data_IF_461827815805
#
_entry.id   IF_461827815805
#
_cell.length_a   1.000
_cell.length_b   1.000
_cell.length_c   1.000
_cell.angle_alpha   90.00
_cell.angle_beta   90.00
_cell.angle_gamma   90.00
#
_symmetry.space_group_name_H-M   'P 1'
#
loop_
_entity.id
_entity.type
_entity.pdbx_description
1 polymer ?
#
# COMPACT_ATOMS: atom_id res chain seq x y z
N UNK A 1 -28.98 22.23 51.90
CA UNK A 1 -29.11 20.92 51.47
C UNK A 1 -29.35 21.34 49.75
N UNK A 2 -28.24 21.45 49.15
CA UNK A 2 -27.51 21.47 47.73
C UNK A 2 -26.59 22.60 48.11
N UNK A 3 -25.52 22.75 47.43
CA UNK A 3 -24.70 22.47 46.06
C UNK A 3 -23.82 23.15 46.06
N UNK A 4 -22.37 22.30 45.89
CA UNK A 4 -21.56 21.73 44.66
C UNK A 4 -20.75 23.09 44.43
N UNK A 5 -19.26 23.21 44.62
CA UNK A 5 -18.29 23.63 44.10
C UNK A 5 -17.18 23.21 44.43
N UNK A 6 -16.44 22.30 43.47
CA UNK A 6 -16.13 22.25 42.06
C UNK A 6 -14.65 23.56 42.18
N UNK A 7 -13.50 22.98 43.17
CA UNK A 7 -11.94 23.76 42.25
C UNK A 7 -11.80 22.45 41.71
N UNK A 8 -11.83 22.28 40.41
CA UNK A 8 -10.93 21.63 39.48
C UNK A 8 -9.86 21.92 39.13
N UNK A 9 -9.21 21.80 39.44
CA UNK A 9 -7.55 22.55 38.56
C UNK A 9 -7.31 21.55 37.68
N UNK A 10 -7.30 22.93 36.35
CA UNK A 10 -7.14 22.59 35.55
C UNK A 10 -5.66 21.95 35.16
N UNK A 11 -5.24 20.41 34.85
CA UNK A 11 -4.65 19.58 33.84
C UNK A 11 -3.93 20.33 32.98
N UNK A 12 -3.38 20.50 32.81
CA UNK A 12 -2.71 21.61 31.60
C UNK A 12 -2.42 20.19 30.67
N UNK A 13 -3.32 19.65 29.88
CA UNK A 13 -2.70 18.91 29.12
C UNK A 13 -1.50 19.12 28.43
N UNK A 14 -0.56 18.70 28.95
CA UNK A 14 0.62 18.59 27.74
C UNK A 14 0.46 17.73 26.31
N UNK A 15 0.83 18.62 25.31
CA UNK A 15 0.53 17.43 23.82
C UNK A 15 1.37 16.36 24.03
N UNK A 16 1.15 15.00 24.01
CA UNK A 16 1.86 13.93 24.00
C UNK A 16 2.97 14.40 23.16
N UNK A 17 4.44 14.03 23.63
CA UNK A 17 5.47 13.87 22.43
C UNK A 17 5.37 12.61 21.76
N UNK A 18 4.72 12.79 20.09
CA UNK A 18 5.24 11.95 19.47
C UNK A 18 6.26 11.26 19.40
N UNK A 19 6.74 10.32 20.16
CA UNK A 19 8.01 9.99 19.48
C UNK A 19 8.63 10.50 18.12
N UNK A 20 10.07 10.25 18.18
CA UNK A 20 10.38 10.36 16.93
C UNK A 20 9.93 9.30 16.11
N UNK A 21 10.15 9.14 15.06
CA UNK A 21 9.74 7.14 14.34
C UNK A 21 11.35 6.93 14.30
N UNK A 22 12.38 7.77 13.99
CA UNK A 22 13.92 7.83 13.71
C UNK A 22 14.29 7.51 15.40
N UNK A 23 14.70 6.36 15.72
CA UNK A 23 15.48 6.19 16.55
C UNK A 23 16.82 6.05 16.56
N UNK A 24 17.67 6.71 18.50
CA UNK A 24 18.96 6.20 18.26
C UNK A 24 19.21 4.34 18.50
N UNK A 25 19.92 3.89 17.22
CA UNK A 25 19.91 2.46 17.77
C UNK A 25 20.52 1.94 16.08
N UNK A 26 21.61 0.85 16.44
CA UNK A 26 22.29 0.00 15.36
C UNK A 26 21.00 -0.44 14.73
N UNK A 27 21.61 -0.53 13.38
CA UNK A 27 20.65 -0.23 12.25
C UNK A 27 19.79 0.21 11.83
N UNK A 28 19.39 1.23 12.82
CA UNK A 28 18.08 2.26 13.12
C UNK A 28 18.32 3.58 11.78
N UNK A 29 17.47 3.66 10.76
CA UNK A 29 17.43 4.14 9.38
C UNK A 29 16.93 5.86 10.04
N UNK A 30 18.31 6.86 9.81
CA UNK A 30 17.87 7.89 10.09
C UNK A 30 16.79 9.00 9.83
N UNK A 31 16.53 9.69 10.07
CA UNK A 31 15.17 10.60 9.69
C UNK A 31 15.70 11.06 8.08
N UNK A 32 16.85 11.97 7.71
CA UNK A 32 17.53 12.41 6.83
C UNK A 32 17.77 11.46 5.66
N UNK A 33 18.04 10.16 6.14
CA UNK A 33 18.10 9.02 4.78
C UNK A 33 16.67 8.54 4.54
N UNK A 34 15.44 8.47 5.65
CA UNK A 34 14.46 8.49 4.89
C UNK A 34 13.74 9.17 4.07
N UNK A 35 13.69 10.51 4.63
CA UNK A 35 13.42 11.88 4.01
C UNK A 35 13.89 11.94 2.11
N UNK A 36 14.88 11.80 2.10
CA UNK A 36 15.67 11.76 1.53
C UNK A 36 15.56 10.57 0.33
N UNK A 37 15.08 9.69 0.73
CA UNK A 37 14.59 8.30 -0.15
C UNK A 37 13.06 8.49 -0.14
N UNK A 38 12.36 8.70 0.35
CA UNK A 38 10.85 9.78 0.05
C UNK A 38 10.75 10.41 -0.80
N UNK A 39 11.53 11.40 -0.99
CA UNK A 39 11.70 12.71 -1.99
C UNK A 39 11.99 12.14 -3.23
N UNK A 40 13.10 11.79 -3.04
CA UNK A 40 14.30 10.90 -4.67
C UNK A 40 13.60 9.83 -5.83
N UNK A 41 13.59 8.87 -4.60
CA UNK A 41 13.75 8.10 -4.73
C UNK A 41 12.06 6.61 -4.53
N UNK A 42 10.79 7.15 -4.35
CA UNK A 42 9.97 6.49 -3.91
C UNK A 42 9.41 6.91 -5.54
N UNK A 43 9.27 5.50 -6.26
CA UNK A 43 8.73 5.65 -7.90
C UNK A 43 6.94 5.64 -7.89
N UNK A 44 6.63 4.60 -7.15
CA UNK A 44 5.15 4.59 -6.80
C UNK A 44 4.42 6.47 -7.03
N UNK A 45 3.72 6.57 -7.55
CA UNK A 45 2.97 8.06 -7.67
C UNK A 45 1.53 8.22 -6.16
N UNK A 46 1.17 6.99 -6.53
CA UNK A 46 0.04 7.05 -5.73
C UNK A 46 0.99 6.80 -3.83
N UNK A 47 1.83 6.01 -3.67
CA UNK A 47 2.37 6.03 -2.50
C UNK A 47 3.24 7.59 -2.18
N UNK A 48 3.76 8.20 -3.34
CA UNK A 48 4.51 9.77 -3.16
C UNK A 48 3.05 10.81 -2.83
N UNK A 49 2.14 10.39 -3.51
CA UNK A 49 0.88 11.28 -3.35
C UNK A 49 0.50 11.33 -1.79
N UNK A 50 0.35 10.07 -1.29
CA UNK A 50 -0.10 9.32 0.32
C UNK A 50 1.12 9.77 1.21
N UNK A 51 2.51 9.67 1.12
CA UNK A 51 3.39 10.45 1.60
C UNK A 51 3.37 11.69 1.61
N UNK A 52 2.76 12.53 1.23
CA UNK A 52 2.78 14.07 0.92
C UNK A 52 2.07 15.20 1.64
N UNK A 53 0.60 14.01 1.74
CA UNK A 53 -0.60 14.26 2.62
C UNK A 53 -0.26 13.70 3.56
N UNK A 54 0.93 13.09 3.58
CA UNK A 54 1.23 12.62 5.44
C UNK A 54 0.03 11.45 6.01
N UNK A 55 -0.04 10.64 5.19
CA UNK A 55 -0.80 9.66 5.02
C UNK A 55 -0.29 8.63 5.48
N UNK A 56 1.19 8.10 5.52
CA UNK A 56 1.40 7.24 5.90
C UNK A 56 1.50 7.11 7.40
N UNK A 57 1.61 5.65 7.92
CA UNK A 57 2.06 5.74 9.30
C UNK A 57 3.38 4.77 9.20
N UNK A 58 4.33 5.63 9.51
CA UNK A 58 5.48 5.20 9.34
C UNK A 58 5.99 4.63 10.79
N UNK A 59 7.03 3.73 11.07
CA UNK A 59 7.11 3.32 12.68
C UNK A 59 8.27 2.28 11.92
N UNK A 60 9.50 2.66 13.18
CA UNK A 60 10.62 1.07 13.34
C UNK A 60 10.28 0.61 14.14
N UNK A 61 10.36 -0.82 13.67
CA UNK A 61 9.76 -2.13 14.37
C UNK A 61 10.89 -3.41 14.04
N UNK A 62 11.25 -3.79 15.66
CA UNK A 62 12.13 -4.86 15.77
C UNK A 62 11.81 -6.08 15.82
N UNK A 63 10.39 -6.86 16.03
CA UNK A 63 9.77 -8.05 16.79
C UNK A 63 8.68 -7.44 15.69
N UNK A 64 7.32 -8.76 15.81
CA UNK A 64 6.07 -8.73 15.74
C UNK A 64 5.26 -7.96 16.56
N UNK A 65 5.02 -8.09 17.93
CA UNK A 65 4.42 -7.10 18.91
C UNK A 65 4.73 -5.94 18.71
N UNK A 66 6.38 -5.61 18.56
CA UNK A 66 6.10 -3.63 18.13
C UNK A 66 5.65 -3.36 16.97
N UNK A 67 5.34 -4.27 15.52
CA UNK A 67 5.02 -4.81 14.56
C UNK A 67 3.12 -3.89 14.92
N UNK A 68 2.70 -4.81 15.58
CA UNK A 68 1.76 -5.29 15.86
C UNK A 68 0.50 -4.03 16.78
N UNK A 69 1.31 -3.08 17.56
CA UNK A 69 1.15 -2.30 17.98
C UNK A 69 0.93 -1.19 17.06
N UNK A 70 2.10 -1.08 16.56
CA UNK A 70 2.27 0.07 15.32
C UNK A 70 0.89 0.18 14.25
N UNK A 71 1.08 -1.59 14.08
CA UNK A 71 -0.02 -1.64 12.71
C UNK A 71 -2.13 -1.12 13.70
N UNK A 72 -2.13 -1.51 15.22
CA UNK A 72 -3.14 -1.65 15.21
C UNK A 72 -3.37 0.61 15.44
N UNK A 73 -2.31 1.02 15.69
CA UNK A 73 -2.17 2.67 15.34
C UNK A 73 -2.70 2.96 13.92
N UNK A 74 -1.97 2.50 12.94
CA UNK A 74 -2.45 2.68 11.27
C UNK A 74 -3.63 2.53 11.48
N UNK A 75 -4.44 1.28 11.92
CA UNK A 75 -5.81 1.01 11.59
C UNK A 75 -6.88 2.14 11.98
N UNK A 76 -6.90 2.25 13.53
CA UNK A 76 -7.40 3.58 13.97
C UNK A 76 -7.34 4.55 13.07
N UNK A 77 -6.08 5.04 12.52
CA UNK A 77 -6.13 6.35 11.15
C UNK A 77 -6.19 5.93 9.80
N UNK A 78 -6.18 4.48 9.57
CA UNK A 78 -7.27 4.00 8.68
C UNK A 78 -9.14 4.55 8.81
N UNK A 79 -9.27 4.25 9.92
CA UNK A 79 -10.84 4.47 10.31
C UNK A 79 -11.34 5.96 10.54
N UNK A 80 -10.23 6.48 10.63
CA UNK A 80 -10.66 7.42 10.69
C UNK A 80 -10.11 9.16 9.26
N UNK A 81 -10.44 8.08 8.15
CA UNK A 81 -9.64 8.52 7.35
C UNK A 81 -8.19 9.25 7.20
N UNK A 82 -7.60 9.42 8.21
CA UNK A 82 -6.21 10.14 8.44
C UNK A 82 -5.21 9.40 7.62
N UNK A 83 -4.93 7.98 7.34
CA UNK A 83 -3.77 6.71 6.73
C UNK A 83 -4.62 5.85 5.93
N UNK A 84 -3.36 5.75 4.54
CA UNK A 84 -3.82 5.02 3.87
C UNK A 84 -2.52 4.10 3.59
N UNK A 85 -1.42 4.41 4.17
CA UNK A 85 -0.31 3.32 4.01
C UNK A 85 0.57 3.00 5.11
N UNK A 86 0.72 1.94 5.09
CA UNK A 86 1.76 1.57 6.89
C UNK A 86 3.09 1.21 6.14
N UNK A 87 4.25 2.06 6.87
CA UNK A 87 5.65 1.41 6.23
C UNK A 87 6.13 1.12 7.82
N UNK A 88 6.14 -0.15 7.84
CA UNK A 88 6.88 -0.58 8.86
C UNK A 88 8.36 -1.07 8.72
N UNK A 89 9.55 -0.16 8.93
CA UNK A 89 11.14 -0.39 9.14
C UNK A 89 11.59 -0.47 9.82
N UNK A 90 12.47 -1.63 9.24
CA UNK A 90 13.43 -3.11 9.99
C UNK A 90 14.66 -2.31 10.47
N UNK A 91 15.03 -2.27 11.56
CA UNK A 91 16.72 -2.14 11.81
C UNK A 91 17.23 -2.80 11.42
N UNK A 92 18.60 -2.60 10.64
CA UNK A 92 19.48 -3.61 9.96
C UNK A 92 20.32 -2.97 9.29
N UNK A 93 21.61 -3.63 9.60
CA UNK A 93 22.92 -3.09 8.93
C UNK A 93 23.60 -3.96 7.78
N UNK A 94 23.66 -3.43 6.63
CA UNK A 94 24.11 -3.87 5.25
C UNK A 94 25.16 -5.10 5.16
N UNK A 95 25.49 -5.53 6.22
CA UNK A 95 26.21 -6.43 6.46
C UNK A 95 25.59 -7.84 7.25
N UNK A 96 23.90 -7.04 7.79
CA UNK A 96 23.57 -8.18 8.36
C UNK A 96 22.78 -9.34 7.37
N UNK A 97 22.49 -8.73 6.18
CA UNK A 97 22.24 -10.37 5.71
C UNK A 97 23.24 -10.10 4.03
N UNK A 98 23.29 -10.99 3.19
CA UNK A 98 24.05 -11.17 1.94
C UNK A 98 22.86 -11.62 0.77
N UNK A 99 21.65 -11.36 0.85
CA UNK A 99 20.98 -11.48 -0.32
C UNK A 99 19.39 -11.47 -0.02
N UNK A 100 18.60 -11.38 -0.30
CA UNK A 100 17.03 -10.70 -0.21
C UNK A 100 16.45 -11.65 0.42
N UNK A 101 17.06 -13.27 0.14
CA UNK A 101 16.19 -14.44 1.18
C UNK A 101 16.59 -14.22 2.68
N UNK A 102 17.68 -13.77 2.89
CA UNK A 102 17.53 -13.59 4.38
C UNK A 102 17.02 -12.30 4.82
N UNK A 103 16.93 -11.40 3.90
CA UNK A 103 15.98 -10.06 4.35
C UNK A 103 14.35 -10.92 4.44
N UNK A 104 14.12 -11.65 3.72
CA UNK A 104 12.67 -11.99 3.55
C UNK A 104 12.17 -12.92 4.55
N UNK A 105 13.42 -14.07 5.12
CA UNK A 105 12.66 -14.43 6.30
C UNK A 105 12.92 -13.94 7.74
N UNK A 106 13.44 -12.96 7.69
CA UNK A 106 13.81 -11.69 9.17
C UNK A 106 12.38 -11.35 9.13
N UNK A 107 11.58 -10.50 7.60
CA UNK A 107 9.86 -9.74 7.81
C UNK A 107 9.16 -11.03 7.79
N UNK A 108 9.17 -12.05 7.49
CA UNK A 108 8.17 -13.32 7.40
C UNK A 108 8.64 -13.75 8.84
N UNK A 109 8.92 -13.66 9.56
CA UNK A 109 9.44 -13.72 11.37
C UNK A 109 8.79 -12.51 12.26
N UNK A 110 8.43 -11.85 11.59
CA UNK A 110 8.17 -10.38 12.30
C UNK A 110 6.32 -10.57 11.77
N UNK A 111 6.04 -10.96 10.49
CA UNK A 111 4.70 -11.31 10.34
C UNK A 111 3.87 -12.51 11.18
N UNK A 112 4.87 -13.29 11.23
CA UNK A 112 4.43 -14.61 12.19
C UNK A 112 4.62 -14.19 13.88
N UNK A 113 5.67 -13.63 14.44
CA UNK A 113 5.31 -13.00 15.73
C UNK A 113 4.14 -12.22 16.02
N UNK A 114 3.52 -11.61 14.65
CA UNK A 114 2.76 -10.34 14.93
C UNK A 114 1.12 -11.22 14.99
N UNK A 115 1.14 -12.44 14.43
CA UNK A 115 0.11 -13.51 14.88
C UNK A 115 -0.94 -13.23 12.71
N UNK A 116 0.18 -12.94 12.15
CA UNK A 116 -0.25 -12.38 10.53
C UNK A 116 -0.38 -13.51 10.20
N UNK A 117 0.45 -14.55 10.27
CA UNK A 117 0.38 -15.83 9.61
C UNK A 117 1.14 -16.64 10.30
N UNK A 118 0.63 -18.12 9.99
CA UNK A 118 1.26 -18.77 10.83
C UNK A 118 2.69 -19.68 10.54
N UNK A 119 3.18 -19.33 9.07
CA UNK A 119 4.36 -19.66 8.64
C UNK A 119 5.37 -18.91 8.24
N UNK A 120 6.51 -18.30 8.48
CA UNK A 120 6.79 -17.70 7.78
C UNK A 120 7.40 -18.22 6.36
N UNK A 121 8.01 -19.56 6.31
CA UNK A 121 8.26 -20.27 5.32
C UNK A 121 7.48 -20.22 4.55
N UNK A 122 5.72 -20.37 4.76
CA UNK A 122 4.95 -20.02 3.63
C UNK A 122 4.50 -18.43 3.14
N UNK A 123 4.57 -17.66 4.16
CA UNK A 123 4.90 -16.45 3.23
C UNK A 123 5.81 -15.63 2.44
N UNK A 124 7.51 -16.63 2.48
CA UNK A 124 8.23 -16.43 1.51
C UNK A 124 8.07 -17.03 0.67
N UNK A 125 7.22 -18.24 0.20
CA UNK A 125 6.83 -19.44 -0.72
C UNK A 125 5.81 -18.47 -1.28
N UNK A 126 5.43 -17.73 -1.49
CA UNK A 126 4.09 -16.46 -1.98
C UNK A 126 3.08 -16.44 -1.55
N UNK A 127 2.63 -16.76 -0.22
CA UNK A 127 1.38 -16.67 0.40
C UNK A 127 1.36 -15.21 0.43
N UNK A 128 -0.34 -14.93 0.49
CA UNK A 128 -0.89 -13.58 0.14
C UNK A 128 -1.16 -13.16 1.98
N UNK A 129 -1.08 -12.49 3.06
CA UNK A 129 -1.46 -12.20 3.79
C UNK A 129 -2.66 -10.85 3.49
N UNK A 130 -3.79 -10.76 4.14
CA UNK A 130 -4.89 -10.01 3.68
C UNK A 130 -5.54 -9.89 5.02
N UNK A 131 -5.21 -8.56 5.65
CA UNK A 131 -5.63 -8.07 6.91
C UNK A 131 -6.68 -6.60 6.50
N UNK A 132 -8.24 -7.52 6.96
CA UNK A 132 -9.89 -6.94 6.86
C UNK A 132 -9.55 -5.71 7.78
N UNK A 133 -9.68 -4.16 7.49
CA UNK A 133 -10.23 -3.28 8.19
C UNK A 133 -11.63 -2.94 7.96
N UNK A 134 -12.24 -3.04 9.15
CA UNK A 134 -13.83 -2.49 8.74
C UNK A 134 -13.63 -1.03 9.02
N UNK A 135 -14.08 -0.44 8.11
CA UNK A 135 -14.73 1.45 7.94
C UNK A 135 -15.44 2.05 7.05
N UNK A 136 -15.98 2.88 7.57
CA UNK A 136 -17.11 3.20 6.89
C UNK A 136 -16.33 3.91 5.17
N UNK A 137 -17.04 3.49 4.62
CA UNK A 137 -16.27 3.46 2.73
C UNK A 137 -16.31 5.32 2.66
N UNK A 138 -14.84 6.03 2.38
CA UNK A 138 -14.24 6.98 1.87
C UNK A 138 -15.65 7.97 0.28
N UNK A 139 -16.06 6.66 -0.40
CA UNK A 139 -16.70 6.99 -0.88
C UNK A 139 -18.60 7.15 -1.16
N UNK A 140 -18.46 5.72 -0.21
CA UNK A 140 -20.34 5.54 -0.16
C UNK A 140 -21.25 6.50 1.74
N UNK A 141 -19.65 6.43 2.41
CA UNK A 141 -20.18 6.26 3.81
C UNK A 141 -20.84 4.99 4.39
N UNK A 142 -21.15 3.93 3.34
CA UNK A 142 -21.51 2.97 4.07
C UNK A 142 -20.51 2.58 4.61
N UNK A 143 -20.69 1.51 5.73
CA UNK A 143 -19.74 0.81 6.68
C UNK A 143 -19.03 -0.77 5.90
N UNK A 144 -17.91 -0.95 5.42
CA UNK A 144 -17.63 -1.82 4.73
C UNK A 144 -16.25 -2.86 5.13
N UNK A 145 -15.63 -3.55 4.60
CA UNK A 145 -14.16 -4.10 4.70
C UNK A 145 -13.16 -3.64 3.79
N UNK A 146 -11.75 -3.16 3.95
CA UNK A 146 -11.05 -3.32 3.41
C UNK A 146 -10.05 -4.20 3.68
N UNK A 147 -9.48 -5.13 2.37
CA UNK A 147 -8.20 -5.72 2.93
C UNK A 147 -7.09 -4.85 2.41
N UNK A 148 -6.37 -5.07 3.24
CA UNK A 148 -4.72 -4.28 3.17
C UNK A 148 -3.86 -5.32 3.38
N UNK A 149 -3.10 -5.30 2.30
CA UNK A 149 -1.71 -6.22 2.07
C UNK A 149 -0.71 -5.84 2.19
N UNK A 150 -0.07 -6.43 3.41
CA UNK A 150 1.34 -6.69 3.27
C UNK A 150 2.42 -6.86 2.41
N UNK A 151 3.28 -5.96 1.61
CA UNK A 151 4.42 -6.57 0.91
C UNK A 151 5.96 -6.15 1.53
N UNK A 152 6.71 -7.14 1.31
CA UNK A 152 8.32 -6.95 1.81
C UNK A 152 9.00 -6.40 0.45
N UNK A 153 9.69 -4.99 1.61
CA UNK A 153 11.02 -4.52 0.58
C UNK A 153 12.25 -4.95 1.29
N UNK A 154 13.03 -5.13 0.05
CA UNK A 154 14.58 -5.98 0.42
C UNK A 154 14.88 -4.85 -0.09
N UNK A 155 16.23 -4.67 1.05
CA UNK A 155 17.88 -3.82 0.39
C UNK A 155 18.04 -4.63 -1.33
N UNK A 156 18.61 -5.67 -1.03
CA UNK A 156 19.13 -6.41 -2.06
C UNK A 156 18.21 -6.68 -3.02
N UNK A 157 16.95 -6.52 -3.28
CA UNK A 157 16.33 -6.61 -4.11
C UNK A 157 16.52 -5.74 -5.61
N UNK A 158 17.43 -4.67 -5.29
CA UNK A 158 18.05 -3.58 -6.26
C UNK A 158 19.61 -3.96 -6.67
N UNK A 159 20.03 -5.48 -6.00
CA UNK A 159 21.54 -6.04 -6.31
C UNK A 159 20.85 -6.73 -7.99
N UNK A 160 21.78 -6.58 -9.03
CA UNK A 160 21.34 -7.54 -10.24
C UNK A 160 21.83 -9.18 -9.84
N UNK A 161 22.92 -9.08 -9.19
CA UNK A 161 23.57 -10.41 -9.20
C UNK A 161 22.51 -11.20 -7.52
N UNK A 162 21.42 -10.68 -7.55
CA UNK A 162 20.68 -10.92 -6.58
C UNK A 162 19.65 -12.44 -7.31
N UNK A 163 19.61 -13.40 -6.52
CA UNK A 163 18.48 -14.36 -7.11
C UNK A 163 17.24 -13.87 -7.08
N UNK A 164 17.11 -12.89 -6.50
CA UNK A 164 14.78 -12.22 -5.98
C UNK A 164 15.31 -10.72 -6.51
N UNK A 165 16.18 -10.42 -7.65
CA UNK A 165 16.59 -9.06 -7.72
C UNK A 165 14.72 -8.35 -8.41
N UNK A 166 14.47 -7.68 -8.03
CA UNK A 166 13.09 -6.84 -8.36
C UNK A 166 13.30 -5.67 -8.19
N UNK A 167 13.67 -4.50 -8.86
CA UNK A 167 13.68 -3.26 -8.25
C UNK A 167 12.92 -2.89 -8.02
N UNK A 168 11.72 -3.02 -7.83
CA UNK A 168 9.86 -2.61 -8.09
C UNK A 168 10.04 -2.58 -6.54
N UNK A 169 10.39 -3.99 -5.62
CA UNK A 169 10.44 -4.36 -4.13
C UNK A 169 11.63 -4.17 -3.67
N UNK A 170 12.14 -3.05 -4.32
CA UNK A 170 13.60 -2.93 -3.44
C UNK A 170 13.58 -1.39 -2.72
N UNK A 171 14.08 -1.26 -1.53
CA UNK A 171 14.49 -0.13 -0.38
C UNK A 171 15.71 0.56 -0.14
N UNK A 172 16.19 1.62 0.25
CA UNK A 172 17.28 1.67 1.24
C UNK A 172 17.65 0.97 2.57
N UNK A 173 16.30 0.16 2.42
CA UNK A 173 16.20 -0.40 4.38
C UNK A 173 15.36 -1.38 4.10
N UNK A 174 15.35 -2.39 5.29
CA UNK A 174 13.90 -3.28 5.05
C UNK A 174 13.27 -2.98 5.66
N UNK A 175 11.54 -3.41 4.96
CA UNK A 175 10.27 -3.00 5.53
C UNK A 175 9.41 -3.80 5.15
N UNK A 176 8.31 -3.91 5.66
CA UNK A 176 7.06 -4.02 5.09
C UNK A 176 6.32 -2.87 4.83
N UNK A 177 5.48 -2.84 3.86
CA UNK A 177 4.62 -2.15 3.47
C UNK A 177 3.40 -2.22 3.08
N UNK A 178 2.45 -2.23 3.74
CA UNK A 178 1.01 -1.94 4.00
C UNK A 178 -0.42 -1.25 3.65
N UNK A 179 -0.79 -2.12 2.53
CA UNK A 179 -1.81 -1.13 1.75
C UNK A 179 -2.79 -1.30 0.90
N UNK A 180 -3.72 -0.47 1.11
CA UNK A 180 -4.83 -1.41 -0.14
C UNK A 180 -5.62 -0.22 -0.91
N UNK A 181 -4.73 -0.72 -2.53
CA UNK A 181 -5.20 0.06 -3.56
C UNK A 181 -6.51 0.72 -3.29
N UNK A 182 -7.91 -0.06 -3.50
CA UNK A 182 -9.37 0.16 -3.54
C UNK A 182 -9.35 1.11 -2.51
N UNK A 183 -8.70 1.21 -1.00
CA UNK A 183 -9.31 1.89 -0.12
C UNK A 183 -8.19 3.57 -0.29
N UNK A 184 -7.08 3.22 -1.21
CA UNK A 184 -6.22 4.56 -1.52
C UNK A 184 -6.91 4.87 -2.93
N UNK A 185 -7.73 4.34 -3.37
CA UNK A 185 -8.25 5.17 -4.54
C UNK A 185 -9.63 5.98 -4.54
N UNK A 186 -10.45 5.15 -3.29
CA UNK A 186 -11.32 5.62 -2.22
C UNK A 186 -11.16 7.16 -1.47
N UNK A 187 -9.62 6.97 -1.47
CA UNK A 187 -9.49 8.49 -0.33
C UNK A 187 -9.05 9.16 -1.37
N UNK A 188 -8.40 8.74 -3.05
CA UNK A 188 -8.20 10.11 -3.85
C UNK A 188 -10.13 10.43 -4.10
N UNK A 189 -10.96 9.84 -4.50
CA UNK A 189 -12.18 10.31 -4.69
C UNK A 189 -12.87 11.18 -3.31
N UNK A 190 -12.37 10.76 -2.46
CA UNK A 190 -12.85 11.78 -1.21
C UNK A 190 -12.50 13.08 -1.23
N UNK A 191 -11.00 13.29 -1.49
CA UNK A 191 -9.82 14.65 -1.68
C UNK A 191 -10.13 15.43 -2.80
N UNK A 192 -10.93 14.86 -3.93
CA UNK A 192 -11.19 15.54 -5.26
C UNK A 192 -12.74 15.86 -5.13
N UNK A 193 -13.87 14.86 -4.14
CA UNK A 193 -14.74 15.64 -3.63
C UNK A 193 -14.58 16.82 -2.78
N UNK A 194 -13.65 16.79 -1.95
CA UNK A 194 -13.64 17.82 -1.02
C UNK A 194 -13.03 19.14 -1.55
N UNK A 195 -12.16 19.08 -2.55
CA UNK A 195 -11.79 19.69 -3.41
C UNK A 195 -12.99 20.92 -4.25
N UNK A 196 -14.06 19.90 -5.35
CA UNK A 196 -14.22 20.41 -6.33
C UNK A 196 -15.73 20.76 -5.76
N UNK A 197 -16.10 20.01 -4.70
CA UNK A 197 -17.47 19.84 -4.14
C UNK A 197 -17.79 20.28 -2.77
N UNK A 198 -16.45 20.42 -2.04
CA UNK A 198 -16.44 20.82 -0.45
C UNK A 198 -17.58 20.08 0.06
N UNK A 199 -17.35 19.05 -0.16
CA UNK A 199 -18.32 17.85 0.93
C UNK A 199 -17.50 16.43 0.82
N UNK A 200 -18.29 15.55 1.04
CA UNK A 200 -17.81 14.40 1.20
C UNK A 200 -18.78 13.67 -0.16
N UNK A 201 -17.98 12.28 -0.52
CA UNK A 201 -18.17 11.92 -2.08
C UNK A 201 -20.02 11.20 -1.90
N UNK A 202 -19.93 10.97 -1.15
CA UNK A 202 -21.66 10.53 -0.84
C UNK A 202 -22.40 11.54 -0.01
N UNK A 203 -22.40 12.75 0.01
CA UNK A 203 -22.98 14.11 0.28
C UNK A 203 -23.60 14.72 -1.24
N UNK A 204 -22.88 14.34 -2.61
CA UNK A 204 -23.17 14.81 -4.06
C UNK A 204 -24.29 14.47 -4.43
N UNK A 205 -25.49 15.09 -4.49
CA UNK A 205 -26.50 15.63 -4.37
C UNK A 205 -26.88 15.14 -5.80
N UNK A 206 -26.23 15.48 -6.83
CA UNK A 206 -26.71 15.15 -8.55
C UNK A 206 -25.51 13.80 -8.89
N UNK A 207 -26.24 12.46 -9.12
CA UNK A 207 -25.94 11.61 -9.54
C UNK A 207 -24.65 11.85 -10.39
N UNK A 208 -25.09 12.15 -11.74
CA UNK A 208 -23.86 13.18 -12.99
C UNK A 208 -22.74 13.54 -12.28
N UNK A 209 -22.83 14.68 -11.47
CA UNK A 209 -21.60 14.71 -11.09
C UNK A 209 -20.65 14.21 -9.98
N UNK A 210 -21.82 12.81 -9.31
CA UNK A 210 -20.78 12.08 -8.88
C UNK A 210 -20.27 11.05 -9.64
N UNK A 211 -21.08 10.87 -10.72
CA UNK A 211 -20.18 9.88 -11.66
C UNK A 211 -18.81 10.72 -12.86
N UNK A 212 -19.24 11.97 -12.85
CA UNK A 212 -18.02 12.67 -13.28
C UNK A 212 -17.02 12.78 -12.21
N UNK A 213 -17.13 13.04 -11.15
CA UNK A 213 -16.08 12.88 -10.27
C UNK A 213 -15.56 11.28 -10.23
N UNK A 214 -16.45 10.43 -10.27
CA UNK A 214 -15.76 8.61 -10.41
C UNK A 214 -15.16 8.65 -11.54
N UNK A 215 -15.24 9.05 -12.56
CA UNK A 215 -14.72 9.03 -13.98
C UNK A 215 -13.05 9.51 -13.48
N UNK A 216 -13.21 10.98 -13.31
CA UNK A 216 -12.11 11.86 -13.52
C UNK A 216 -11.26 11.03 -12.25
N UNK A 217 -11.59 10.83 -11.09
CA UNK A 217 -10.87 9.46 -10.03
C UNK A 217 -9.71 8.50 -10.85
N UNK A 218 -10.62 7.55 -11.57
CA UNK A 218 -10.44 6.68 -12.37
C UNK A 218 -9.33 6.90 -13.13
N UNK A 219 -9.59 7.95 -14.41
CA UNK A 219 -8.57 8.62 -15.00
C UNK A 219 -7.28 9.05 -14.65
N UNK A 220 -7.13 9.60 -13.48
CA UNK A 220 -5.83 10.26 -12.44
C UNK A 220 -5.17 8.79 -12.06
N UNK A 221 -6.04 8.11 -11.80
CA UNK A 221 -5.27 6.94 -10.84
C UNK A 221 -4.68 6.06 -12.38
N UNK A 222 -5.20 5.54 -13.08
CA UNK A 222 -4.49 4.78 -14.50
C UNK A 222 -3.45 5.74 -14.55
N UNK A 223 -3.34 6.99 -14.95
CA UNK A 223 -2.32 8.28 -14.91
C UNK A 223 -1.26 7.99 -14.07
N UNK A 224 -1.51 7.80 -13.31
CA UNK A 224 -0.74 7.44 -11.55
C UNK A 224 -0.18 6.00 -11.52
N UNK A 225 -0.71 4.61 -12.02
CA UNK A 225 -0.02 3.71 -12.07
C UNK A 225 0.46 3.55 -13.96
N UNK A 226 0.39 4.07 -14.81
CA UNK A 226 1.33 4.20 -15.65
C UNK A 226 2.32 5.08 -15.42
N UNK A 227 2.51 6.31 -14.92
CA UNK A 227 4.08 6.72 -14.58
C UNK A 227 4.67 5.44 -13.67
N UNK A 228 3.94 4.96 -12.02
CA UNK A 228 5.02 4.29 -11.71
C UNK A 228 5.40 3.11 -12.55
N UNK A 229 4.92 2.52 -13.27
CA UNK A 229 5.06 1.18 -13.80
C UNK A 229 6.22 1.71 -14.92
N UNK A 230 6.08 2.60 -15.33
CA UNK A 230 6.98 3.24 -16.63
C UNK A 230 8.03 3.53 -15.80
N UNK A 231 8.39 4.06 -14.51
CA UNK A 231 9.29 4.49 -14.01
C UNK A 231 10.19 3.22 -13.01
N UNK A 232 9.00 2.11 -12.95
CA UNK A 232 10.02 1.02 -13.11
C UNK A 232 10.84 0.26 -13.94
N UNK A 233 10.08 0.63 -14.86
CA UNK A 233 10.37 -0.37 -16.61
C UNK A 233 12.06 0.22 -16.47
N UNK A 234 12.37 1.95 -16.01
CA UNK A 234 13.48 2.43 -16.79
C UNK A 234 14.54 2.30 -15.74
N UNK A 235 14.04 1.62 -14.42
CA UNK A 235 15.04 1.19 -13.50
C UNK A 235 15.87 0.11 -13.68
N UNK A 236 15.09 -0.90 -14.26
CA UNK A 236 15.01 -2.22 -14.24
C UNK A 236 16.55 -2.65 -14.97
N UNK A 237 17.53 -3.20 -14.35
CA UNK A 237 18.83 -3.57 -15.31
C UNK A 237 18.77 -4.49 -15.79
N UNK A 238 18.10 -5.58 -15.82
CA UNK A 238 17.67 -6.77 -16.07
C UNK A 238 16.33 -6.84 -17.28
N UNK A 239 16.12 -6.86 -18.70
CA UNK A 239 14.91 -6.49 -19.25
C UNK A 239 13.50 -7.63 -18.61
N UNK A 240 14.12 -9.12 -18.33
CA UNK A 240 13.76 -9.78 -18.34
C UNK A 240 12.65 -9.78 -16.73
N UNK A 241 13.33 -9.04 -16.12
CA UNK A 241 12.89 -8.94 -14.77
C UNK A 241 12.29 -7.36 -14.29
N UNK A 242 11.83 -6.62 -15.58
CA UNK A 242 11.34 -5.29 -15.58
C UNK A 242 10.20 -5.56 -15.50
N UNK A 243 9.47 -5.11 -14.84
CA UNK A 243 7.51 -4.47 -15.39
C UNK A 243 7.08 -3.70 -15.98
N UNK A 244 6.27 -4.26 -17.26
CA UNK A 244 5.86 -3.41 -18.43
C UNK A 244 4.64 -3.31 -18.63
N UNK A 245 3.97 -2.38 -19.68
CA UNK A 245 3.11 -1.89 -19.32
C UNK A 245 2.25 -2.65 -21.25
N UNK A 246 1.25 -2.91 -20.87
CA UNK A 246 1.00 -3.61 -22.54
C UNK A 246 0.45 -2.48 -23.06
N UNK A 247 0.30 -2.62 -24.57
CA UNK A 247 -0.01 -1.75 -25.74
C UNK A 247 -1.01 -0.76 -25.37
N UNK A 248 -1.93 -1.51 -25.17
CA UNK A 248 -3.67 -1.02 -25.13
C UNK A 248 -3.60 -0.44 -23.31
N UNK A 249 -2.63 -0.61 -22.47
CA UNK A 249 -2.76 -0.02 -20.62
C UNK A 249 -3.72 -0.72 -19.98
N UNK A 250 -4.15 -1.80 -20.40
CA UNK A 250 -5.18 -2.57 -19.61
C UNK A 250 -4.30 -3.51 -18.78
N UNK A 251 -2.95 -3.71 -19.33
CA UNK A 251 -2.55 -4.94 -18.18
C UNK A 251 -1.12 -4.27 -17.84
N UNK A 252 -0.55 -5.17 -16.91
CA UNK A 252 0.72 -4.51 -16.69
C UNK A 252 1.47 -6.19 -16.16
N UNK A 253 2.86 -6.15 -16.46
CA UNK A 253 3.90 -7.70 -15.86
C UNK A 253 4.40 -7.04 -14.78
N UNK A 254 4.63 -8.00 -13.94
CA UNK A 254 5.63 -7.86 -13.38
C UNK A 254 6.48 -9.51 -13.00
N UNK A 255 7.80 -9.11 -12.82
CA UNK A 255 8.56 -10.82 -12.04
C UNK A 255 8.21 -11.23 -10.89
N UNK A 256 6.83 -10.89 -10.11
CA UNK A 256 6.00 -10.99 -8.99
C UNK A 256 4.76 -10.95 -9.04
N UNK A 257 4.12 -11.86 -7.95
CA UNK A 257 2.85 -11.74 -8.13
C UNK A 257 2.25 -10.15 -7.33
N UNK A 258 0.73 -9.94 -7.40
CA UNK A 258 1.10 -8.94 -6.10
C UNK A 258 -0.83 -8.90 -6.08
N UNK A 259 -1.60 -9.21 -5.13
CA UNK A 259 -0.37 -8.92 -3.52
C UNK A 259 0.09 -10.72 -3.55
N UNK A 260 1.80 -10.13 -3.05
CA UNK A 260 2.07 -11.55 -2.09
C UNK A 260 3.17 -10.64 -1.27
N UNK A 261 2.93 -11.78 -0.36
CA UNK A 261 3.91 -10.88 0.81
C UNK A 261 5.32 -11.42 0.67
N UNK A 262 5.77 -11.89 0.06
CA UNK A 262 7.20 -12.16 -0.57
C UNK A 262 7.51 -13.81 -1.33
N UNK A 263 8.26 -13.99 -2.64
CA UNK A 263 8.81 -15.14 -2.82
C UNK A 263 9.91 -15.32 -2.98
N UNK A 264 9.88 -16.01 -3.44
CA UNK A 264 11.80 -17.31 -3.38
C UNK A 264 11.58 -17.93 -4.93
N UNK A 265 10.88 -17.62 -5.68
CA UNK A 265 11.16 -17.93 -7.12
C UNK A 265 10.24 -16.76 -7.31
N UNK A 266 10.85 -15.87 -8.58
CA UNK A 266 10.39 -14.97 -9.51
C UNK A 266 10.08 -15.32 -10.90
N UNK A 267 8.37 -15.17 -10.62
CA UNK A 267 7.52 -15.84 -12.39
C UNK A 267 6.97 -14.43 -12.93
N UNK A 268 6.80 -14.82 -13.96
CA UNK A 268 6.09 -13.09 -14.60
C UNK A 268 4.57 -13.54 -14.40
N UNK A 269 3.67 -12.52 -14.25
CA UNK A 269 2.42 -12.62 -13.65
C UNK A 269 1.78 -11.24 -14.15
N UNK A 270 0.47 -11.06 -15.40
CA UNK A 270 -0.22 -10.15 -15.58
C UNK A 270 -1.13 -9.83 -14.98
N UNK A 271 -0.87 -8.63 -14.17
CA UNK A 271 -2.09 -7.57 -13.26
C UNK A 271 -3.25 -6.98 -14.41
N UNK A 272 -4.47 -6.48 -13.41
CA UNK A 272 -5.15 -5.57 -14.29
C UNK A 272 -4.53 -4.38 -13.92
N UNK A 273 -4.76 -3.66 -14.75
CA UNK A 273 -4.44 -1.64 -14.90
C UNK A 273 -6.11 -0.99 -14.03
N UNK A 274 -6.06 0.25 -13.57
CA UNK A 274 -7.00 0.93 -13.17
C UNK A 274 -7.95 0.88 -14.18
N UNK A 275 -7.99 0.96 -15.31
CA UNK A 275 -9.19 1.31 -16.36
C UNK A 275 -9.99 -0.17 -16.28
N UNK A 276 -9.14 -1.10 -16.12
CA UNK A 276 -10.66 -2.35 -15.14
C UNK A 276 -10.61 -1.99 -14.17
N UNK A 277 -10.02 -2.49 -12.84
CA UNK A 277 -10.88 -2.81 -11.79
C UNK A 277 -11.55 -1.32 -10.68
N UNK A 278 -10.61 -0.34 -11.39
CA UNK A 278 -11.28 0.99 -11.00
C UNK A 278 -12.37 1.41 -11.37
N UNK A 279 -12.57 1.04 -12.70
CA UNK A 279 -13.98 1.35 -13.08
C UNK A 279 -14.93 -0.28 -12.50
N UNK A 280 -15.02 -0.88 -12.06
CA UNK A 280 -15.43 -2.26 -11.35
C UNK A 280 -16.07 -1.84 -9.84
N UNK A 281 -14.84 -0.69 -9.30
CA UNK A 281 -14.86 -0.18 -8.27
C UNK A 281 -15.90 0.83 -8.40
N UNK A 282 -16.02 1.59 -9.49
CA UNK A 282 -16.72 2.57 -9.72
C UNK A 282 -18.58 2.87 -9.54
N UNK A 283 -18.47 1.16 -10.36
CA UNK A 283 -19.72 0.57 -10.94
C UNK A 283 -20.55 0.48 -9.63
N UNK A 284 -20.07 -0.30 -8.56
CA UNK A 284 -19.88 -0.67 -6.99
C UNK A 284 -20.60 0.63 -6.21
N UNK A 285 -19.43 1.33 -6.00
CA UNK A 285 -19.94 2.59 -5.76
C UNK A 285 -21.24 3.45 -5.67
N UNK A 286 -21.46 3.27 -7.59
CA UNK A 286 -22.73 3.76 -7.71
C UNK A 286 -24.22 3.24 -7.72
N UNK A 287 -23.82 1.97 -7.94
CA UNK A 287 -24.64 1.10 -7.35
C UNK A 287 -25.20 1.13 -5.69
N UNK A 288 -24.40 1.06 -5.47
CA UNK A 288 -24.53 1.62 -3.68
C UNK A 288 -25.16 2.35 -3.21
N UNK A 289 -24.75 3.77 -4.03
CA UNK A 289 -25.29 5.14 -4.00
C UNK A 289 -26.92 5.18 -4.16
N UNK A 290 -27.01 5.07 -5.18
CA UNK A 290 -27.96 5.09 -6.12
C UNK A 290 -29.41 3.86 -6.14
N UNK A 291 -28.72 2.91 -6.49
CA UNK A 291 -29.38 1.06 -6.61
C UNK A 291 -29.92 0.76 -5.60
N UNK A 292 -29.77 0.83 -4.23
CA UNK A 292 -29.62 -0.03 -2.74
C UNK A 292 -29.12 -1.20 -2.74
N UNK A 293 -28.06 -1.18 -4.04
CA UNK A 293 -27.20 -2.48 -4.18
C UNK A 293 -25.64 -2.79 -2.87
N UNK A 294 -25.93 -3.56 -2.32
CA UNK A 294 -24.98 -3.60 -1.01
C UNK A 294 -22.92 -3.28 -1.38
N UNK A 295 -22.94 -3.12 -0.97
CA UNK A 295 -21.34 -2.87 -1.03
C UNK A 295 -20.61 -3.97 -0.67
N UNK A 296 -20.55 -5.13 -1.06
CA UNK A 296 -19.57 -6.16 -0.95
C UNK A 296 -17.86 -6.12 -0.73
N UNK A 297 -17.26 -6.35 -0.17
CA UNK A 297 -16.09 -6.37 -0.13
C UNK A 297 -15.40 -7.35 -1.26
N UNK A 298 -14.20 -7.03 -2.01
CA UNK A 298 -13.60 -7.05 -2.85
C UNK A 298 -12.38 -6.80 -2.53
N UNK A 299 -11.16 -7.25 -3.55
CA UNK A 299 -9.86 -8.16 -4.03
C UNK A 299 -9.19 -6.48 -5.36
N UNK A 300 -10.77 -6.15 -5.56
CA UNK A 300 -10.02 -4.90 -6.95
C UNK A 300 -9.10 -4.32 -6.84
N UNK A 301 -8.34 -4.62 -7.51
CA UNK A 301 -7.07 -3.47 -7.73
C UNK A 301 -5.96 -4.08 -6.87
N UNK A 302 -5.95 -5.12 -6.22
CA UNK A 302 -5.02 -6.56 -5.45
C UNK A 302 -5.71 -7.79 -5.47
N UNK A 303 -6.09 -8.19 -6.50
CA UNK A 303 -6.38 -9.82 -6.64
C UNK A 303 -5.78 -10.94 -6.86
N UNK A 304 -4.26 -10.24 -7.23
CA UNK A 304 -3.18 -11.36 -7.86
C UNK A 304 -3.35 -11.08 -9.18
N UNK A 305 -2.14 -11.67 -10.21
CA UNK A 305 -1.78 -11.74 -11.01
C UNK A 305 -2.02 -13.07 -12.19
N UNK A 306 -2.02 -12.62 -13.20
CA UNK A 306 -2.63 -14.61 -13.90
C UNK A 306 -0.58 -14.86 -14.21
N UNK A 307 -0.75 -16.18 -13.77
CA UNK A 307 0.71 -16.48 -14.24
C UNK A 307 1.25 -16.55 -16.07
N UNK A 308 1.98 -16.08 -16.52
CA UNK A 308 2.47 -16.05 -18.22
C UNK A 308 3.53 -17.52 -18.07
N UNK A 309 3.22 -17.88 -18.82
CA UNK A 309 4.24 -18.86 -19.78
C UNK A 309 4.93 -18.67 -19.90
N UNK A 310 6.63 -18.98 -20.42
CA UNK A 310 7.29 -18.27 -20.86
C UNK A 310 6.97 -17.92 -22.51
N UNK A 311 6.27 -19.03 -22.78
CA UNK A 311 6.30 -18.78 -24.41
C UNK A 311 4.64 -17.78 -24.96
N UNK A 312 4.52 -17.17 -23.48
CA UNK A 312 3.23 -16.36 -24.17
C UNK A 312 3.69 -14.83 -23.74
N UNK A 313 5.28 -14.80 -22.69
CA UNK A 313 5.86 -13.47 -22.81
C UNK A 313 6.50 -13.10 -24.25
N UNK A 314 7.52 -14.43 -25.16
CA UNK A 314 8.03 -13.96 -25.98
C UNK A 314 7.09 -13.56 -27.11
N UNK A 315 5.79 -14.05 -27.14
CA UNK A 315 4.62 -13.57 -27.76
C UNK A 315 4.20 -12.08 -27.74
N UNK A 316 4.23 -11.58 -26.62
CA UNK A 316 3.96 -10.12 -25.86
C UNK A 316 5.14 -9.56 -26.11
N UNK A 317 6.74 -9.70 -26.26
CA UNK A 317 7.66 -8.50 -26.50
C UNK A 317 8.34 -8.77 -27.93
N UNK A 318 7.40 -9.47 -29.04
CA UNK A 318 7.76 -9.27 -30.55
C UNK A 318 7.47 -7.94 -30.88
N UNK A 319 8.31 -7.24 -31.63
CA UNK A 319 7.38 -6.19 -32.53
C UNK A 319 6.31 -6.07 -33.35
#
# INVERSE_FOLDING_TARGET
MRRDQDDGELISARPEQRQCPFGHGRGAVSRTDFEAWRDNDVRCSAGKREFQLGRYHVEQVSNGYQFGVAFDNFADGVRRHEKTGFLAVVPSLDQDFSDSVGELKRLGEIMVEAGYAESAGALVRGETIAIPLEVSCPVTGIDTIYEFFPVAFCRHAAVMADPLYDPSLSAPFLAINTTSDSFAFGMLVHDLAQRHFHCAPYEIAQRADFERLLHKCATAWQNMSINTITSYNRMAGAPERAVALSDDRRWWTAPHNDPVFAELEKQTHSHEMPVIYAARLCEKWIAARYDNADLVPSRDGQSGGLHLAFDDIAAAFRP
#
